data_IF_561005292665
#
_entry.id   IF_561005292665
#
_cell.length_a   1.000
_cell.length_b   1.000
_cell.length_c   1.000
_cell.angle_alpha   90.00
_cell.angle_beta   90.00
_cell.angle_gamma   90.00
#
_symmetry.space_group_name_H-M   'P 1'
#
loop_
_entity.id
_entity.type
_entity.pdbx_description
1 polymer ?
#
# COMPACT_ATOMS: atom_id res chain seq x y z
N UNK A 1 24.46 -14.95 40.86
CA UNK A 1 24.90 -15.30 39.38
C UNK A 1 23.89 -15.80 38.98
N UNK A 2 23.48 -16.96 38.82
CA UNK A 2 22.30 -17.46 38.45
C UNK A 2 21.35 -17.15 37.74
N UNK A 3 20.73 -15.90 38.68
CA UNK A 3 19.27 -15.53 38.73
C UNK A 3 19.31 -14.61 37.67
N UNK A 4 20.41 -13.80 37.71
CA UNK A 4 20.99 -12.37 37.02
C UNK A 4 21.03 -12.81 35.06
N UNK A 5 21.60 -13.79 35.34
CA UNK A 5 22.17 -14.67 33.81
C UNK A 5 20.70 -14.96 33.52
N UNK A 6 19.65 -15.75 33.97
CA UNK A 6 18.42 -16.38 33.62
C UNK A 6 17.59 -14.94 33.19
N UNK A 7 17.48 -13.69 33.88
CA UNK A 7 16.91 -12.69 33.56
C UNK A 7 17.06 -12.05 32.63
N UNK A 8 18.70 -11.90 32.52
CA UNK A 8 19.12 -11.35 31.20
C UNK A 8 18.15 -11.86 29.86
N UNK A 9 19.17 -13.67 29.88
CA UNK A 9 18.38 -14.35 28.60
C UNK A 9 16.84 -13.88 28.20
N UNK A 10 15.70 -14.17 29.11
CA UNK A 10 14.82 -13.64 29.27
C UNK A 10 14.26 -12.25 28.81
N UNK A 11 15.09 -11.27 29.27
CA UNK A 11 14.95 -10.06 28.73
C UNK A 11 15.27 -9.68 27.14
N UNK A 12 16.30 -10.84 26.95
CA UNK A 12 17.06 -10.92 25.09
C UNK A 12 15.59 -11.12 24.46
N UNK A 13 15.06 -12.36 24.76
CA UNK A 13 13.96 -13.22 24.02
C UNK A 13 12.81 -12.63 24.23
N UNK A 14 12.90 -11.46 25.09
CA UNK A 14 11.68 -10.76 25.29
C UNK A 14 11.70 -9.39 24.15
N UNK A 15 12.46 -8.76 24.08
CA UNK A 15 13.69 -7.63 23.16
C UNK A 15 12.87 -8.28 21.73
N UNK A 16 14.02 -9.53 21.57
CA UNK A 16 13.66 -10.41 19.97
C UNK A 16 12.00 -10.27 19.64
N UNK A 17 11.35 -10.58 20.60
CA UNK A 17 9.89 -10.89 19.98
C UNK A 17 9.12 -9.86 19.84
N UNK A 18 9.71 -9.05 20.66
CA UNK A 18 8.85 -7.48 20.42
C UNK A 18 9.20 -6.77 19.30
N UNK A 19 10.64 -7.07 18.64
CA UNK A 19 11.51 -6.55 17.53
C UNK A 19 10.73 -7.21 16.37
N UNK A 20 10.31 -8.15 16.06
CA UNK A 20 9.65 -8.81 15.56
C UNK A 20 8.40 -9.00 15.07
N UNK A 21 7.85 -8.37 16.26
CA UNK A 21 6.18 -8.09 16.24
C UNK A 21 6.04 -6.52 15.75
N UNK A 22 6.76 -6.06 15.83
CA UNK A 22 6.41 -4.15 15.54
C UNK A 22 7.44 -4.10 13.91
N UNK A 23 8.48 -5.24 13.96
CA UNK A 23 8.96 -4.46 12.59
C UNK A 23 8.13 -5.16 11.90
N UNK A 24 7.18 -5.99 11.33
CA UNK A 24 6.66 -6.61 10.58
C UNK A 24 5.54 -5.75 10.08
N UNK A 25 5.09 -5.28 10.81
CA UNK A 25 3.85 -4.32 10.52
C UNK A 25 4.32 -2.65 9.93
N UNK A 26 5.54 -2.51 10.59
CA UNK A 26 6.16 -1.16 9.72
C UNK A 26 6.76 -1.36 8.95
N UNK A 27 7.49 -2.51 8.38
CA UNK A 27 7.89 -2.58 7.07
C UNK A 27 6.38 -2.78 5.97
N UNK A 28 4.94 -3.04 6.51
CA UNK A 28 4.08 -3.32 5.74
C UNK A 28 3.63 -2.18 5.40
N UNK A 29 3.71 -1.14 6.69
CA UNK A 29 3.36 0.42 6.28
C UNK A 29 4.43 0.95 5.19
N UNK A 30 5.70 1.03 5.79
CA UNK A 30 7.02 1.72 4.52
C UNK A 30 6.19 0.67 3.00
N UNK A 31 6.21 -0.17 2.83
CA UNK A 31 5.93 -0.59 1.78
C UNK A 31 4.33 0.11 0.58
N UNK A 32 3.27 0.03 1.53
CA UNK A 32 2.27 0.61 0.89
C UNK A 32 2.92 2.48 0.79
N UNK A 33 3.96 2.56 1.88
CA UNK A 33 3.76 3.91 1.31
C UNK A 33 4.36 4.21 -0.06
N UNK A 34 5.48 3.65 0.09
CA UNK A 34 6.36 3.48 -1.06
C UNK A 34 5.28 3.23 -2.73
N UNK A 35 4.50 2.20 -2.33
CA UNK A 35 3.74 2.28 -3.33
C UNK A 35 2.62 3.13 -4.03
N UNK A 36 2.35 3.62 -2.82
CA UNK A 36 1.27 5.03 -2.90
C UNK A 36 2.03 6.53 -3.53
N UNK A 37 3.38 6.78 -3.30
CA UNK A 37 4.40 7.61 -3.58
C UNK A 37 4.60 7.50 -5.13
N UNK A 38 5.15 6.34 -6.01
CA UNK A 38 5.41 5.94 -7.25
C UNK A 38 4.34 5.85 -7.85
N UNK A 39 2.95 5.64 -7.34
CA UNK A 39 1.66 5.69 -7.87
C UNK A 39 1.58 6.87 -8.59
N UNK A 40 1.33 8.09 -7.17
CA UNK A 40 1.21 9.29 -7.43
C UNK A 40 1.77 10.17 -8.17
N UNK A 41 3.30 10.11 -8.20
CA UNK A 41 4.36 10.54 -9.14
C UNK A 41 3.73 10.20 -10.68
N UNK A 42 3.58 9.08 -10.76
CA UNK A 42 3.18 8.83 -12.58
C UNK A 42 2.01 9.11 -12.56
N UNK A 43 1.04 9.44 -11.88
CA UNK A 43 -0.28 9.90 -12.04
C UNK A 43 -0.35 11.35 -12.05
N UNK A 44 0.48 12.35 -12.11
CA UNK A 44 1.15 13.34 -11.39
C UNK A 44 1.21 13.87 -12.80
N UNK A 45 2.57 12.53 -13.57
CA UNK A 45 2.98 13.29 -14.94
C UNK A 45 2.10 12.59 -15.80
N UNK A 46 1.28 11.78 -15.61
CA UNK A 46 0.63 11.37 -17.18
C UNK A 46 -0.75 12.60 -17.08
N UNK A 47 -0.91 13.65 -15.85
CA UNK A 47 -1.74 14.56 -15.85
C UNK A 47 -1.59 15.52 -16.65
N UNK A 48 0.17 16.04 -15.81
CA UNK A 48 0.33 17.31 -15.78
C UNK A 48 1.13 17.29 -17.82
N UNK A 49 1.60 16.24 -18.06
CA UNK A 49 2.69 15.82 -19.65
C UNK A 49 1.72 15.41 -20.47
N UNK A 50 0.82 14.32 -20.17
CA UNK A 50 -0.10 13.71 -21.27
C UNK A 50 -1.17 14.26 -21.19
N UNK A 51 -1.65 15.24 -20.57
CA UNK A 51 -3.16 15.99 -20.02
C UNK A 51 -4.10 14.63 -20.22
N UNK A 52 -4.03 13.51 -19.40
CA UNK A 52 -4.62 12.58 -19.29
C UNK A 52 -5.69 12.27 -17.79
N UNK A 53 -5.63 13.77 -17.21
CA UNK A 53 -6.73 14.16 -15.98
C UNK A 53 -7.98 13.17 -15.90
N UNK A 54 -8.58 13.42 -17.64
CA UNK A 54 -10.01 12.90 -17.42
C UNK A 54 -10.01 11.43 -17.24
N UNK A 55 -9.59 10.63 -17.94
CA UNK A 55 -9.06 9.19 -17.67
C UNK A 55 -8.85 8.84 -16.54
N UNK A 56 -7.89 9.39 -15.62
CA UNK A 56 -7.32 8.73 -14.36
C UNK A 56 -8.26 9.59 -13.56
N UNK A 57 -9.07 10.64 -13.69
CA UNK A 57 -10.16 10.75 -12.36
C UNK A 57 -11.32 9.88 -12.41
N UNK A 58 -12.26 9.63 -14.08
CA UNK A 58 -12.94 8.63 -14.34
C UNK A 58 -12.35 7.25 -13.92
N UNK A 59 -11.51 6.51 -13.86
CA UNK A 59 -10.88 5.46 -13.40
C UNK A 59 -10.76 5.49 -11.85
N UNK A 60 -10.23 6.47 -10.89
CA UNK A 60 -10.46 6.75 -9.82
C UNK A 60 -11.70 6.12 -9.06
N UNK A 61 -12.64 7.07 -9.32
CA UNK A 61 -13.55 7.07 -9.26
C UNK A 61 -14.46 5.73 -9.03
N UNK A 62 -14.15 5.13 -10.25
CA UNK A 62 -14.82 3.50 -10.36
C UNK A 62 -13.68 2.20 -9.54
N UNK A 63 -12.69 2.88 -9.72
CA UNK A 63 -12.04 1.89 -8.25
C UNK A 63 -12.43 2.12 -7.30
N UNK A 64 -12.34 3.30 -6.39
CA UNK A 64 -12.90 3.64 -5.17
C UNK A 64 -14.27 3.11 -5.07
N UNK A 65 -15.32 2.49 -6.34
CA UNK A 65 -16.42 2.01 -5.99
C UNK A 65 -16.20 0.77 -6.30
N UNK A 66 -15.61 0.16 -6.69
CA UNK A 66 -15.17 -1.21 -6.86
C UNK A 66 -14.74 -1.49 -5.12
N UNK A 67 -13.91 -0.72 -4.98
CA UNK A 67 -13.30 -1.31 -2.74
C UNK A 67 -13.93 -1.01 -2.33
N UNK A 68 -14.84 0.26 -2.53
CA UNK A 68 -16.28 0.11 -1.44
C UNK A 68 -17.24 -1.04 -1.56
N UNK A 69 -17.70 -1.43 -2.63
CA UNK A 69 -18.18 -2.60 -3.15
C UNK A 69 -17.99 -3.69 -2.56
N UNK A 70 -16.72 -4.13 -2.32
CA UNK A 70 -15.40 -4.92 -1.82
C UNK A 70 -15.06 -4.73 -0.76
N UNK A 71 -15.78 -3.98 -0.14
CA UNK A 71 -15.43 -3.65 1.44
C UNK A 71 -15.43 -4.07 2.45
N UNK A 72 -15.32 -5.98 2.43
CA UNK A 72 -15.38 -6.72 3.99
C UNK A 72 -14.53 -7.48 3.04
N UNK A 73 -13.90 -7.59 2.06
CA UNK A 73 -12.55 -8.71 1.35
C UNK A 73 -11.70 -8.81 1.95
N UNK A 74 -10.92 -6.68 1.74
CA UNK A 74 -9.86 -6.47 1.77
C UNK A 74 -9.52 -6.06 3.18
N UNK A 75 -8.97 -6.31 4.10
CA UNK A 75 -8.90 -5.61 5.10
C UNK A 75 -7.18 -5.03 5.18
N UNK A 76 -7.14 -3.77 5.73
CA UNK A 76 -6.44 -3.28 5.79
C UNK A 76 -5.49 -1.91 4.71
N UNK A 77 -5.87 -2.31 3.64
CA UNK A 77 -5.18 -0.86 2.75
C UNK A 77 -5.71 -0.27 1.62
N UNK A 78 -7.21 0.00 1.82
CA UNK A 78 -7.78 0.32 0.70
C UNK A 78 -7.14 1.73 -0.22
N UNK A 79 -7.03 2.31 0.30
CA UNK A 79 -6.31 3.50 -0.42
C UNK A 79 -5.17 2.96 -1.36
N UNK A 80 -4.30 1.72 -1.24
CA UNK A 80 -3.62 1.34 -1.55
C UNK A 80 -3.35 0.31 -3.11
N UNK A 81 -4.72 -0.22 -2.66
CA UNK A 81 -5.76 -1.29 -3.17
C UNK A 81 -6.50 -0.48 -4.92
N UNK A 82 -7.23 0.63 -4.18
CA UNK A 82 -8.11 1.79 -5.22
C UNK A 82 -6.85 2.52 -5.74
N UNK A 83 -5.43 2.55 -5.93
CA UNK A 83 -4.83 3.15 -6.40
C UNK A 83 -3.91 2.27 -7.44
N UNK A 84 -4.06 1.11 -6.99
CA UNK A 84 -3.16 0.51 -7.98
C UNK A 84 -4.68 -0.62 -8.83
N UNK A 85 -5.85 -0.61 -8.14
CA UNK A 85 -6.68 -0.56 -9.57
C UNK A 85 -7.12 0.31 -10.39
N UNK A 86 -6.76 1.61 -10.05
CA UNK A 86 -7.21 2.64 -10.64
C UNK A 86 -5.77 2.61 -11.87
N UNK A 87 -4.91 2.25 -11.47
CA UNK A 87 -3.68 2.12 -12.74
C UNK A 87 -3.88 0.68 -13.46
N UNK A 88 -4.22 -0.01 -13.48
CA UNK A 88 -4.67 -0.83 -14.02
C UNK A 88 -5.34 -0.91 -15.14
N UNK A 89 -6.75 -0.24 -14.52
CA UNK A 89 -7.96 -0.13 -15.47
C UNK A 89 -7.30 1.41 -16.71
N UNK A 90 -6.33 2.11 -16.11
CA UNK A 90 -6.06 3.02 -16.98
C UNK A 90 -5.42 2.40 -17.87
N UNK A 91 -4.49 1.80 -17.59
CA UNK A 91 -3.34 1.04 -18.88
C UNK A 91 -4.44 0.08 -20.06
N UNK A 92 -5.18 -0.37 -19.32
CA UNK A 92 -6.18 -1.43 -20.14
C UNK A 92 -6.98 -0.37 -20.88
N UNK A 93 -7.40 0.31 -20.47
CA UNK A 93 -8.12 1.65 -20.95
C UNK A 93 -7.30 2.22 -22.69
N UNK A 94 -5.96 2.85 -22.34
CA UNK A 94 -5.29 3.24 -23.02
C UNK A 94 -4.75 2.33 -23.74
N UNK A 95 -4.22 1.01 -23.68
CA UNK A 95 -4.41 -0.19 -24.48
C UNK A 95 -5.72 -0.46 -25.36
N UNK A 96 -6.50 -0.99 -25.31
CA UNK A 96 -7.49 -0.95 -26.03
C UNK A 96 -7.93 0.47 -26.96
N UNK A 97 -7.84 1.67 -26.31
CA UNK A 97 -7.68 2.39 -27.56
C UNK A 97 -6.75 3.09 -28.49
N UNK A 98 -5.81 2.04 -28.20
CA UNK A 98 -4.88 2.11 -29.18
C UNK A 98 -5.03 1.24 -30.74
#
# INVERSE_FOLDING_TARGET
>A
MLPAIIALIAFIIFVVILTVLFLKPLVVVLANTIILYLLFLRVYTEITKYKRAKIYTTTAIIALLIVYLLGNFLPLWWITTAGMLMFVMTHLYIMYKK
#
